data_IF_849823298336
#
_entry.id   IF_849823298336
#
_cell.length_a   1.000
_cell.length_b   1.000
_cell.length_c   1.000
_cell.angle_alpha   90.00
_cell.angle_beta   90.00
_cell.angle_gamma   90.00
#
_symmetry.space_group_name_H-M   'P 1'
#
loop_
_entity.id
_entity.type
_entity.pdbx_description
1 polymer ?
#
# COMPACT_ATOMS: atom_id res chain seq x y z
N UNK A 1 -14.91 -0.59 6.52
CA UNK A 1 -15.99 -1.27 7.61
C UNK A 1 -16.88 0.16 8.75
N UNK A 2 -18.02 -0.30 8.84
CA UNK A 2 -18.76 0.33 10.17
C UNK A 2 -18.28 0.22 11.26
N UNK A 3 -18.19 0.96 12.30
CA UNK A 3 -17.83 0.86 13.84
C UNK A 3 -18.81 -0.35 13.74
N UNK A 4 -18.69 -1.12 15.39
CA UNK A 4 -19.32 -1.81 16.11
C UNK A 4 -20.46 -2.80 15.18
N UNK A 5 -19.84 -3.38 14.52
CA UNK A 5 -20.88 -4.13 13.41
C UNK A 5 -20.21 -5.61 13.19
N UNK A 6 -19.34 -5.29 13.51
CA UNK A 6 -18.23 -6.73 13.53
C UNK A 6 -18.18 -8.05 14.02
N UNK A 7 -19.44 -8.88 13.85
CA UNK A 7 -19.53 -10.10 14.44
C UNK A 7 -19.05 -10.95 14.96
N UNK A 8 -17.60 -10.79 14.47
CA UNK A 8 -16.88 -11.55 14.67
C UNK A 8 -15.68 -11.47 16.06
N UNK A 9 -15.68 -9.69 15.98
CA UNK A 9 -15.20 -9.07 17.79
C UNK A 9 -16.02 -9.31 18.57
N UNK A 10 -17.44 -9.19 18.19
CA UNK A 10 -18.38 -9.88 19.53
C UNK A 10 -18.35 -11.12 20.02
N UNK A 11 -17.98 -12.42 18.80
CA UNK A 11 -17.86 -13.55 19.51
C UNK A 11 -16.79 -13.29 20.27
N UNK A 12 -15.59 -12.90 19.87
CA UNK A 12 -14.27 -13.02 20.97
C UNK A 12 -14.36 -11.88 22.30
N UNK A 13 -14.91 -11.40 22.43
CA UNK A 13 -15.96 -10.67 23.46
C UNK A 13 -16.37 -11.82 24.25
N UNK A 14 -17.59 -12.44 23.85
CA UNK A 14 -18.30 -13.22 24.13
C UNK A 14 -17.36 -14.63 24.60
N UNK A 15 -16.09 -14.57 24.04
CA UNK A 15 -15.52 -15.76 24.80
C UNK A 15 -14.58 -15.32 25.66
N UNK A 16 -13.82 -14.36 25.49
CA UNK A 16 -12.96 -13.54 26.91
C UNK A 16 -13.69 -13.41 27.83
N UNK A 17 -15.25 -13.29 28.07
CA UNK A 17 -16.27 -12.81 29.02
C UNK A 17 -16.06 -14.43 29.54
N UNK A 18 -16.71 -15.28 28.73
CA UNK A 18 -17.03 -16.35 29.33
C UNK A 18 -15.43 -17.08 30.15
N UNK A 19 -14.52 -16.80 29.43
CA UNK A 19 -13.21 -17.61 30.15
C UNK A 19 -13.08 -17.02 31.39
N UNK A 20 -13.38 -15.37 31.39
CA UNK A 20 -13.18 -14.52 32.86
C UNK A 20 -13.70 -14.89 34.01
N UNK A 21 -15.13 -15.14 33.63
CA UNK A 21 -16.40 -15.80 34.57
C UNK A 21 -16.61 -17.02 34.82
N UNK A 22 -15.63 -18.08 33.70
CA UNK A 22 -15.91 -19.29 34.43
C UNK A 22 -15.21 -19.88 35.95
N UNK A 23 -14.44 -18.81 36.33
CA UNK A 23 -13.47 -19.27 37.38
C UNK A 23 -14.85 -19.34 38.30
N UNK A 24 -16.03 -18.62 38.46
CA UNK A 24 -17.04 -18.63 39.39
C UNK A 24 -17.60 -19.76 39.12
N UNK A 25 -17.69 -20.84 38.62
CA UNK A 25 -18.00 -22.17 38.50
C UNK A 25 -17.16 -23.37 37.98
N UNK A 26 -16.11 -23.30 37.96
CA UNK A 26 -15.04 -24.14 37.80
C UNK A 26 -14.02 -24.26 38.63
N UNK A 27 -13.71 -25.87 39.02
CA UNK A 27 -12.94 -25.90 40.16
C UNK A 27 -11.37 -25.42 39.89
N UNK A 28 -10.53 -24.50 40.46
CA UNK A 28 -9.23 -23.87 40.59
C UNK A 28 -8.58 -24.31 41.02
N UNK A 29 -7.19 -23.86 40.33
CA UNK A 29 -6.26 -24.62 41.23
C UNK A 29 -4.76 -24.55 40.48
N UNK A 30 -4.17 -23.82 41.14
CA UNK A 30 -2.63 -23.18 41.18
C UNK A 30 -3.14 -21.90 40.27
N UNK A 31 -2.20 -21.61 39.31
CA UNK A 31 -2.45 -20.15 38.19
C UNK A 31 -3.82 -20.36 37.69
N UNK A 32 -4.77 -21.35 37.64
CA UNK A 32 -5.86 -20.99 36.53
C UNK A 32 -6.62 -19.96 36.81
N UNK A 33 -6.94 -19.37 38.02
CA UNK A 33 -7.70 -18.52 38.51
C UNK A 33 -7.13 -17.17 37.98
N UNK A 34 -5.90 -16.76 38.40
CA UNK A 34 -4.91 -15.56 37.77
C UNK A 34 -4.64 -15.61 35.86
N UNK A 35 -4.57 -16.59 35.96
CA UNK A 35 -4.90 -16.40 33.51
C UNK A 35 -5.80 -16.87 33.03
N UNK A 36 -6.95 -17.36 33.87
CA UNK A 36 -8.08 -17.15 33.08
C UNK A 36 -8.95 -15.96 33.20
N UNK A 37 -8.42 -14.81 34.38
CA UNK A 37 -9.42 -13.88 34.57
C UNK A 37 -8.38 -12.85 33.93
N UNK A 38 -7.05 -12.72 33.75
CA UNK A 38 -6.46 -11.51 32.89
C UNK A 38 -6.16 -12.14 31.54
N UNK A 39 -6.30 -13.26 30.84
CA UNK A 39 -6.90 -13.63 29.73
C UNK A 39 -7.72 -13.46 28.96
N UNK A 40 -8.80 -13.65 29.93
CA UNK A 40 -10.15 -13.41 29.83
C UNK A 40 -10.67 -11.44 29.17
N UNK A 41 -10.01 -10.57 30.30
CA UNK A 41 -10.30 -9.30 30.13
C UNK A 41 -9.43 -8.81 29.09
N UNK A 42 -8.63 -9.39 28.82
CA UNK A 42 -7.04 -8.88 27.91
C UNK A 42 -8.26 -9.04 26.49
N UNK A 43 -8.59 -10.22 26.31
CA UNK A 43 -9.12 -10.81 25.21
C UNK A 43 -10.82 -9.88 24.79
N UNK A 44 -11.39 -9.37 26.16
CA UNK A 44 -12.51 -8.53 25.83
C UNK A 44 -11.96 -7.23 25.76
N UNK A 45 -10.90 -6.70 25.95
CA UNK A 45 -10.14 -5.42 25.48
C UNK A 45 -10.02 -5.40 24.25
N UNK A 46 -9.21 -6.00 23.50
CA UNK A 46 -8.38 -6.47 22.34
C UNK A 46 -9.80 -6.40 21.46
N UNK A 47 -11.05 -7.06 21.93
CA UNK A 47 -12.43 -7.35 20.89
C UNK A 47 -13.04 -5.63 20.78
N UNK A 48 -13.44 -4.97 21.87
CA UNK A 48 -13.40 -3.77 22.46
C UNK A 48 -12.56 -2.47 20.99
N UNK A 49 -11.68 -3.00 21.42
CA UNK A 49 -10.23 -2.02 19.99
C UNK A 49 -10.45 -2.06 19.14
N UNK A 50 -10.87 -3.43 18.89
CA UNK A 50 -10.93 -4.14 17.41
C UNK A 50 -12.36 -3.51 16.59
N UNK A 51 -13.41 -3.53 17.65
CA UNK A 51 -15.12 -2.84 17.30
C UNK A 51 -14.78 -1.12 16.83
N UNK A 52 -14.00 -0.45 17.87
CA UNK A 52 -13.87 0.93 18.02
C UNK A 52 -12.78 1.42 17.01
N UNK A 53 -12.00 0.54 16.71
CA UNK A 53 -11.00 0.93 15.73
C UNK A 53 -10.61 -0.06 14.37
N UNK A 54 -11.65 -0.09 13.82
CA UNK A 54 -11.49 -1.35 12.80
C UNK A 54 -10.44 -1.30 11.83
N UNK A 55 -9.67 -2.40 11.45
CA UNK A 55 -8.61 -1.90 10.45
C UNK A 55 -6.93 -1.95 11.25
N UNK A 56 -6.73 -1.70 12.42
CA UNK A 56 -5.79 -1.46 12.84
C UNK A 56 -4.67 -3.18 12.83
N UNK A 57 -4.28 -3.41 11.96
CA UNK A 57 -3.65 -4.82 12.17
C UNK A 57 -2.81 -5.14 13.58
N UNK A 58 -2.70 -4.46 14.16
CA UNK A 58 -2.08 -4.66 15.64
C UNK A 58 -2.49 -5.18 16.68
N UNK A 59 -3.76 -4.50 16.34
CA UNK A 59 -4.96 -4.74 17.15
C UNK A 59 -5.62 -6.09 17.31
N UNK A 60 -5.99 -7.03 15.53
CA UNK A 60 -6.23 -8.07 15.23
C UNK A 60 -5.27 -9.33 15.57
N UNK A 61 -3.31 -8.89 15.46
CA UNK A 61 -2.22 -9.87 15.96
C UNK A 61 -2.47 -9.68 17.68
N UNK A 62 -2.90 -8.87 18.35
CA UNK A 62 -2.99 -9.26 19.92
C UNK A 62 -4.19 -10.00 19.86
N UNK A 63 -4.95 -9.85 19.67
CA UNK A 63 -6.43 -10.71 19.94
C UNK A 63 -5.88 -11.95 19.20
N UNK A 64 -4.82 -12.18 18.63
CA UNK A 64 -4.83 -13.85 18.03
C UNK A 64 -3.69 -14.30 18.81
N UNK A 65 -2.93 -13.19 19.90
CA UNK A 65 -1.90 -13.86 20.66
C UNK A 65 -2.86 -13.95 21.83
N UNK A 66 -3.45 -13.37 22.03
CA UNK A 66 -4.28 -13.61 23.24
C UNK A 66 -5.34 -14.92 23.51
N UNK A 67 -5.70 -14.77 22.17
CA UNK A 67 -6.45 -16.25 22.37
C UNK A 67 -5.50 -17.55 22.20
N UNK A 68 -4.75 -17.54 21.38
CA UNK A 68 -3.21 -18.50 21.25
C UNK A 68 -2.76 -18.68 22.84
N UNK A 69 -2.46 -17.70 23.69
CA UNK A 69 -2.19 -18.02 24.90
C UNK A 69 -3.21 -18.32 26.13
N UNK A 70 -4.89 -18.09 25.81
CA UNK A 70 -5.36 -18.76 26.54
C UNK A 70 -5.70 -20.13 26.31
N UNK A 71 -5.29 -20.51 24.54
CA UNK A 71 -5.89 -21.85 24.56
C UNK A 71 -4.43 -22.57 25.04
N UNK A 72 -3.57 -22.45 25.48
CA UNK A 72 -1.91 -22.57 25.60
C UNK A 72 -1.76 -22.50 27.02
N UNK A 73 -3.11 -21.82 27.89
CA UNK A 73 -2.83 -21.64 29.27
C UNK A 73 -2.81 -23.34 30.24
N UNK A 74 -3.66 -23.97 29.96
CA UNK A 74 -3.42 -25.65 30.44
C UNK A 74 -2.52 -26.39 30.54
N UNK A 75 -1.96 -25.94 29.84
CA UNK A 75 -0.55 -26.77 29.78
C UNK A 75 0.99 -25.72 30.58
N UNK A 76 1.29 -24.38 30.44
CA UNK A 76 1.82 -23.89 31.17
C UNK A 76 1.45 -23.81 32.93
N UNK A 77 0.45 -23.08 33.11
CA UNK A 77 -0.37 -23.15 34.22
C UNK A 77 -1.04 -24.11 34.93
N UNK A 78 -0.12 -25.39 34.52
CA UNK A 78 -0.62 -26.70 35.11
C UNK A 78 -2.04 -27.14 35.54
N UNK A 79 -2.72 -26.93 35.07
CA UNK A 79 -3.81 -26.89 34.95
C UNK A 79 -4.92 -27.50 33.90
N UNK A 80 -4.07 -28.44 33.54
CA UNK A 80 -4.42 -29.93 32.23
C UNK A 80 -5.41 -30.55 32.90
N UNK A 81 -5.50 -31.28 33.81
CA UNK A 81 -6.15 -32.02 34.56
C UNK A 81 -7.04 -31.72 35.47
N UNK A 82 -7.52 -30.12 35.24
CA UNK A 82 -8.72 -29.44 35.73
C UNK A 82 -9.89 -30.06 34.63
N UNK A 83 -10.62 -30.54 34.53
CA UNK A 83 -11.62 -30.52 33.64
C UNK A 83 -12.57 -29.19 33.31
N UNK A 84 -12.92 -28.82 34.13
CA UNK A 84 -13.58 -27.72 34.06
C UNK A 84 -13.28 -26.68 33.85
N UNK A 85 -11.87 -25.74 34.36
CA UNK A 85 -10.68 -24.71 33.95
C UNK A 85 -10.20 -25.16 32.45
N UNK A 86 -9.52 -25.99 32.12
CA UNK A 86 -9.09 -26.70 31.63
C UNK A 86 -10.07 -26.54 29.96
N UNK A 87 -11.83 -26.81 29.89
CA UNK A 87 -12.13 -26.76 29.13
C UNK A 87 -12.84 -25.36 29.12
N UNK A 88 -12.79 -24.51 29.65
CA UNK A 88 -13.16 -23.71 30.03
C UNK A 88 -11.68 -21.90 29.27
N UNK A 89 -10.89 -22.87 29.36
CA UNK A 89 -9.73 -22.09 28.56
C UNK A 89 -9.73 -22.78 27.21
N UNK A 90 -9.71 -23.93 26.98
CA UNK A 90 -9.50 -24.74 25.56
C UNK A 90 -10.79 -24.05 24.17
N UNK A 91 -11.92 -24.43 24.90
CA UNK A 91 -13.19 -24.06 23.81
C UNK A 91 -13.06 -22.04 23.86
N UNK A 92 -13.25 -21.58 24.62
CA UNK A 92 -13.04 -20.24 23.99
C UNK A 92 -11.71 -19.71 23.63
N UNK A 93 -10.85 -20.17 23.67
CA UNK A 93 -9.48 -19.98 23.32
C UNK A 93 -9.65 -20.50 21.74
N UNK A 94 -9.78 -21.48 21.62
CA UNK A 94 -10.55 -22.21 20.12
C UNK A 94 -11.47 -21.62 19.28
N UNK A 95 -12.28 -21.16 19.75
CA UNK A 95 -13.67 -20.41 18.90
C UNK A 95 -12.73 -18.67 18.79
N UNK A 96 -12.36 -17.94 20.01
CA UNK A 96 -11.18 -16.78 19.49
C UNK A 96 -10.83 -17.11 18.51
N UNK A 97 -9.68 -17.98 18.26
CA UNK A 97 -8.45 -17.98 17.73
C UNK A 97 -9.16 -18.19 16.09
N UNK A 98 -10.16 -18.90 16.00
CA UNK A 98 -10.92 -19.63 14.44
C UNK A 98 -11.45 -18.66 14.37
N UNK A 99 -12.26 -17.38 15.36
CA UNK A 99 -13.00 -16.34 14.57
C UNK A 99 -11.88 -15.25 14.07
N UNK A 100 -10.85 -15.56 14.74
CA UNK A 100 -9.78 -14.26 14.84
C UNK A 100 -9.06 -14.81 13.34
N UNK A 101 -8.98 -15.57 13.00
CA UNK A 101 -8.14 -16.02 12.03
C UNK A 101 -9.05 -15.72 10.52
N UNK A 102 -10.48 -16.04 10.33
CA UNK A 102 -11.39 -15.81 9.49
C UNK A 102 -11.51 -14.23 9.09
N UNK A 103 -11.06 -13.56 10.23
CA UNK A 103 -10.97 -11.81 10.41
C UNK A 103 -9.46 -11.64 9.98
N UNK A 104 -8.61 -12.02 9.93
CA UNK A 104 -7.21 -11.62 9.76
C UNK A 104 -7.17 -11.55 7.78
N UNK A 105 -7.79 -12.54 7.38
CA UNK A 105 -8.33 -12.61 5.88
C UNK A 105 -8.56 -11.68 4.99
N UNK A 106 -9.96 -11.43 5.32
CA UNK A 106 -10.61 -10.28 5.46
C UNK A 106 -10.30 -8.69 6.09
N UNK A 107 -9.27 -8.52 6.75
CA UNK A 107 -8.40 -7.11 7.07
C UNK A 107 -7.52 -6.72 6.34
N UNK A 108 -6.61 -8.42 5.95
CA UNK A 108 -5.51 -7.71 5.15
C UNK A 108 -6.41 -7.64 3.45
N UNK A 109 -7.38 -8.57 3.23
CA UNK A 109 -8.11 -8.31 1.89
C UNK A 109 -8.65 -7.11 1.50
N UNK A 110 -9.61 -6.57 2.88
CA UNK A 110 -9.94 -5.15 2.68
C UNK A 110 -8.90 -3.71 2.19
N UNK A 111 -7.89 -4.21 3.36
CA UNK A 111 -6.54 -3.28 2.70
C UNK A 111 -5.64 -3.42 1.28
N UNK A 112 -6.10 -4.36 0.71
CA UNK A 112 -5.61 -4.67 -0.67
C UNK A 112 -6.79 -4.63 -1.84
N UNK A 113 -8.18 -4.10 -1.52
CA UNK A 113 -9.27 -4.26 -2.36
C UNK A 113 -10.56 -3.05 -2.46
N UNK A 114 -10.32 -2.06 -1.39
CA UNK A 114 -10.26 -0.78 -1.42
C UNK A 114 -10.18 -0.17 -2.40
N UNK A 115 -9.21 -0.43 -3.57
CA UNK A 115 -8.64 -0.15 -4.49
C UNK A 115 -8.61 -0.81 -5.82
N UNK A 116 -9.48 -1.65 -5.96
CA UNK A 116 -9.77 -2.05 -7.23
C UNK A 116 -11.03 -2.49 -7.55
N UNK A 117 -11.78 -1.93 -8.29
CA UNK A 117 -13.08 -1.87 -9.08
C UNK A 117 -12.74 -2.56 -10.13
N UNK A 118 -13.61 -3.23 -10.74
CA UNK A 118 -13.66 -4.27 -12.12
C UNK A 118 -14.55 -3.32 -12.89
N UNK A 119 -14.20 -2.68 -13.83
CA UNK A 119 -14.99 -2.30 -14.81
C UNK A 119 -15.24 -3.03 -15.94
N UNK A 120 -16.64 -2.74 -16.03
CA UNK A 120 -17.35 -3.72 -17.37
C UNK A 120 -16.85 -2.75 -18.76
N UNK A 121 -16.37 -3.96 -19.74
CA UNK A 121 -16.16 -2.99 -20.78
C UNK A 121 -17.33 -2.81 -21.72
N UNK A 122 -17.16 -1.73 -22.31
CA UNK A 122 -18.20 -1.24 -23.43
C UNK A 122 -17.12 -0.73 -24.33
N UNK A 123 -17.09 -1.82 -25.51
CA UNK A 123 -16.81 -1.38 -26.73
C UNK A 123 -17.12 0.22 -27.26
N UNK A 124 -16.19 1.00 -27.64
CA UNK A 124 -16.44 1.92 -28.73
C UNK A 124 -15.54 2.31 -29.47
N UNK A 125 -15.70 2.79 -30.84
CA UNK A 125 -15.23 1.95 -32.28
C UNK A 125 -13.65 2.40 -32.30
N UNK A 126 -12.97 1.93 -32.87
CA UNK A 126 -11.79 2.06 -33.65
C UNK A 126 -11.61 3.46 -34.94
N UNK A 127 -11.07 4.27 -34.56
CA UNK A 127 -10.89 5.16 -35.32
C UNK A 127 -9.25 5.58 -35.74
N UNK A 128 -9.02 5.24 -36.89
CA UNK A 128 -7.94 4.76 -38.34
C UNK A 128 -6.64 6.08 -37.62
N UNK A 129 -5.40 5.04 -36.99
CA UNK A 129 -3.77 5.70 -36.90
C UNK A 129 -3.47 6.28 -37.94
N UNK A 130 -3.32 7.79 -38.66
CA UNK A 130 -2.40 7.68 -39.58
C UNK A 130 -0.99 7.31 -39.07
N UNK A 131 -0.51 6.41 -40.72
CA UNK A 131 1.06 5.64 -39.94
C UNK A 131 1.93 6.79 -40.53
N UNK A 132 2.83 7.29 -39.87
CA UNK A 132 3.74 7.61 -39.89
C UNK A 132 4.95 7.26 -40.75
N UNK A 133 4.98 6.99 -41.65
CA UNK A 133 6.63 6.14 -42.14
C UNK A 133 7.98 6.87 -41.88
N UNK A 134 8.33 5.93 -40.99
CA UNK A 134 10.66 6.13 -40.79
C UNK A 134 10.87 6.54 -42.13
N UNK A 135 12.22 7.34 -41.55
CA UNK A 135 12.65 7.24 -42.80
C UNK A 135 14.33 6.85 -42.22
N UNK A 136 15.17 6.20 -42.64
CA UNK A 136 16.53 5.94 -42.69
C UNK A 136 17.37 4.94 -41.83
N UNK A 137 17.48 3.78 -42.67
CA UNK A 137 18.45 2.49 -41.93
C UNK A 137 19.88 3.90 -41.54
N UNK A 138 20.47 4.20 -40.59
CA UNK A 138 21.57 4.79 -40.75
C UNK A 138 22.13 3.51 -39.63
N UNK A 139 23.82 3.88 -40.24
CA UNK A 139 24.43 2.66 -39.94
C UNK A 139 24.80 2.43 -38.81
N UNK A 140 24.76 1.03 -38.66
CA UNK A 140 25.56 1.10 -37.12
C UNK A 140 26.83 0.99 -37.41
N UNK A 141 27.46 2.09 -37.13
CA UNK A 141 29.17 2.33 -36.72
C UNK A 141 29.43 1.49 -35.82
N UNK A 142 30.01 0.46 -35.59
CA UNK A 142 30.44 -0.42 -34.61
C UNK A 142 31.70 0.51 -33.84
N UNK A 143 31.03 1.00 -32.90
CA UNK A 143 31.81 2.02 -32.01
C UNK A 143 32.53 1.00 -30.89
N UNK A 144 34.01 0.49 -30.90
CA UNK A 144 34.93 -0.10 -30.23
C UNK A 144 34.58 -0.01 -29.13
N UNK A 145 33.69 -1.11 -28.44
CA UNK A 145 33.61 -2.05 -26.80
C UNK A 145 35.14 -1.45 -26.75
N UNK A 146 35.63 -0.73 -26.21
CA UNK A 146 36.83 -0.61 -25.06
C UNK A 146 36.91 0.80 -24.20
N UNK A 147 36.37 1.03 -23.11
CA UNK A 147 36.87 1.62 -21.93
C UNK A 147 35.85 1.09 -21.07
N UNK A 148 36.98 1.04 -19.88
CA UNK A 148 36.61 0.69 -18.46
C UNK A 148 36.34 2.38 -17.99
N UNK A 149 35.26 2.65 -17.82
CA UNK A 149 34.18 3.56 -17.46
C UNK A 149 33.15 3.02 -16.47
N UNK A 150 33.30 3.32 -15.26
CA UNK A 150 32.46 2.86 -13.90
C UNK A 150 31.05 3.32 -14.05
N UNK A 151 30.16 2.40 -14.70
CA UNK A 151 28.94 2.85 -15.01
C UNK A 151 28.26 2.47 -13.23
N UNK A 152 27.95 3.62 -12.56
CA UNK A 152 27.09 3.94 -11.37
C UNK A 152 25.64 4.14 -11.56
N UNK A 153 25.06 3.10 -10.68
CA UNK A 153 23.55 2.54 -10.37
C UNK A 153 23.46 3.16 -9.54
N UNK A 154 22.12 3.99 -8.93
CA UNK A 154 21.70 5.01 -8.15
C UNK A 154 20.28 4.84 -7.81
N UNK A 155 19.64 3.97 -6.60
CA UNK A 155 18.23 3.57 -6.29
C UNK A 155 17.68 4.99 -5.91
N UNK A 156 16.81 5.48 -6.11
CA UNK A 156 15.83 6.00 -5.94
C UNK A 156 14.21 5.61 -5.19
N UNK A 157 14.18 4.57 -5.51
CA UNK A 157 12.59 3.93 -4.58
C UNK A 157 12.47 3.04 -5.20
N UNK A 158 11.66 2.04 -4.81
CA UNK A 158 12.27 0.19 -4.99
C UNK A 158 12.71 -0.49 -3.80
N UNK A 159 14.03 0.48 -3.02
CA UNK A 159 14.68 0.10 -1.86
C UNK A 159 14.03 0.30 -0.55
N UNK A 160 14.49 -0.60 -0.05
CA UNK A 160 12.99 -1.75 1.41
C UNK A 160 11.78 -0.72 1.21
N UNK A 161 11.26 -0.75 -0.19
CA UNK A 161 9.58 -0.63 -0.45
C UNK A 161 9.23 -1.41 -2.03
N UNK A 162 8.02 -1.98 -2.34
CA UNK A 162 7.67 -2.41 -3.51
C UNK A 162 7.46 -1.61 -4.53
N UNK A 163 7.36 -0.38 -4.03
CA UNK A 163 6.51 0.26 -4.87
C UNK A 163 7.44 2.03 -5.10
N UNK A 164 7.15 2.59 -6.17
CA UNK A 164 7.69 3.44 -6.11
C UNK A 164 9.16 3.64 -7.32
N UNK A 165 9.30 2.07 -8.34
CA UNK A 165 10.44 1.84 -8.88
C UNK A 165 11.09 3.02 -9.47
N UNK A 166 12.48 3.53 -9.10
CA UNK A 166 12.88 4.33 -9.86
C UNK A 166 14.46 4.47 -9.85
N UNK A 167 15.32 4.19 -11.11
CA UNK A 167 17.06 3.46 -11.30
C UNK A 167 17.35 4.11 -12.27
N UNK A 168 18.38 5.08 -11.60
CA UNK A 168 19.20 6.09 -12.37
C UNK A 168 20.37 5.91 -12.78
N UNK A 169 20.75 5.24 -14.22
CA UNK A 169 22.06 4.83 -14.60
C UNK A 169 22.80 5.69 -14.77
N UNK A 170 23.96 6.20 -14.75
CA UNK A 170 24.88 7.04 -15.02
C UNK A 170 26.72 6.16 -15.70
N UNK A 171 26.30 6.39 -17.30
CA UNK A 171 27.31 5.76 -17.67
C UNK A 171 28.27 6.94 -18.40
N UNK A 172 29.56 7.77 -18.60
CA UNK A 172 30.20 8.52 -18.87
C UNK A 172 29.14 10.11 -19.02
N UNK A 173 28.48 10.71 -20.20
CA UNK A 173 27.85 11.56 -20.12
C UNK A 173 26.56 11.45 -20.31
N UNK A 174 25.96 10.26 -20.23
CA UNK A 174 24.67 9.42 -20.76
C UNK A 174 24.12 9.08 -19.23
N UNK A 175 22.90 9.77 -18.93
CA UNK A 175 22.28 9.31 -17.77
C UNK A 175 21.08 8.48 -18.21
N UNK A 176 20.47 7.31 -17.75
CA UNK A 176 19.55 6.76 -18.54
C UNK A 176 18.44 6.34 -16.69
N UNK A 177 16.89 6.78 -16.44
CA UNK A 177 16.61 6.46 -15.73
C UNK A 177 15.45 5.18 -16.17
N UNK A 178 15.39 4.07 -15.56
CA UNK A 178 14.69 2.64 -15.67
C UNK A 178 13.91 3.15 -14.44
N UNK A 179 12.79 2.63 -15.07
CA UNK A 179 11.30 2.87 -14.56
C UNK A 179 10.83 4.45 -13.79
N UNK A 180 9.80 5.14 -13.62
CA UNK A 180 9.62 6.61 -13.19
C UNK A 180 7.97 6.23 -12.07
N UNK A 181 7.94 5.36 -11.67
CA UNK A 181 7.13 4.73 -10.27
C UNK A 181 6.38 6.06 -9.34
N UNK A 182 5.47 5.56 -9.35
CA UNK A 182 4.63 6.27 -7.93
C UNK A 182 4.74 5.51 -6.77
N UNK A 183 5.09 6.03 -5.17
CA UNK A 183 5.00 5.03 -4.52
C UNK A 183 3.35 5.17 -4.36
N UNK A 184 2.92 3.87 -3.79
CA UNK A 184 1.56 3.48 -3.71
C UNK A 184 1.56 2.67 -2.01
N UNK A 185 0.46 2.65 -1.58
CA UNK A 185 0.03 2.63 -0.29
C UNK A 185 0.29 3.25 0.72
N UNK A 186 0.87 3.40 2.21
CA UNK A 186 0.41 3.76 2.72
C UNK A 186 0.58 5.74 2.99
N UNK A 187 0.05 6.34 3.23
CA UNK A 187 -0.02 7.72 3.75
C UNK A 187 1.82 8.12 3.37
N UNK A 188 2.20 8.04 4.71
CA UNK A 188 3.48 8.41 4.55
C UNK A 188 4.74 7.78 3.54
N UNK A 189 4.46 7.05 2.94
CA UNK A 189 4.87 6.29 1.46
C UNK A 189 4.55 7.28 0.21
N UNK A 190 3.49 7.50 -0.03
CA UNK A 190 2.99 8.65 -0.77
C UNK A 190 3.33 9.88 -0.74
N UNK A 191 2.80 10.11 0.21
CA UNK A 191 4.04 11.39 0.19
C UNK A 191 5.12 12.05 0.18
N UNK A 192 6.25 10.71 -0.21
CA UNK A 192 7.17 10.74 -1.12
C UNK A 192 7.28 11.41 -2.47
N UNK A 193 5.57 10.96 -3.32
CA UNK A 193 5.41 11.28 -4.41
C UNK A 193 5.43 13.25 -4.49
N UNK A 194 5.20 13.59 -3.11
CA UNK A 194 5.08 15.34 -3.53
C UNK A 194 6.65 16.13 -3.34
N UNK A 195 7.56 15.31 -2.91
CA UNK A 195 8.95 15.36 -2.51
C UNK A 195 9.78 15.59 -4.34
N UNK A 196 10.38 17.11 -4.20
CA UNK A 196 10.64 16.85 -6.14
C UNK A 196 11.56 16.26 -5.91
N UNK A 197 11.89 15.61 -7.35
CA UNK A 197 13.15 14.51 -7.49
C UNK A 197 14.45 15.16 -7.74
N UNK A 198 15.47 14.37 -6.76
CA UNK A 198 16.63 15.02 -6.55
C UNK A 198 17.71 14.55 -8.04
N UNK A 199 17.05 14.28 -8.71
CA UNK A 199 17.95 14.83 -9.78
C UNK A 199 16.89 15.61 -10.87
N UNK A 200 17.90 16.23 -11.66
CA UNK A 200 17.29 17.66 -12.72
C UNK A 200 16.44 16.86 -13.40
N UNK A 201 15.18 16.61 -13.86
CA UNK A 201 14.68 16.22 -14.74
C UNK A 201 15.31 16.77 -16.12
N UNK A 202 15.60 17.67 -16.98
CA UNK A 202 16.34 17.93 -17.89
C UNK A 202 17.58 17.66 -18.19
N UNK A 203 17.94 16.95 -17.35
CA UNK A 203 19.34 15.87 -16.86
C UNK A 203 19.54 14.48 -17.02
N UNK A 204 18.23 14.18 -17.56
CA UNK A 204 18.52 13.03 -17.87
C UNK A 204 17.97 12.74 -19.79
N UNK A 205 18.90 11.56 -20.27
CA UNK A 205 18.60 11.81 -21.41
C UNK A 205 17.43 11.02 -21.87
N UNK A 206 17.38 9.73 -21.43
CA UNK A 206 16.29 9.04 -21.78
C UNK A 206 15.77 7.87 -20.66
N UNK A 207 14.29 7.65 -20.43
CA UNK A 207 13.54 7.11 -19.60
C UNK A 207 13.08 5.49 -19.89
N UNK A 208 13.84 4.70 -19.86
CA UNK A 208 13.26 3.21 -20.10
C UNK A 208 12.39 2.59 -19.05
N UNK A 209 10.82 2.20 -19.48
CA UNK A 209 10.19 1.70 -18.83
C UNK A 209 10.00 -0.31 -18.88
N UNK A 210 9.98 -0.76 -17.60
CA UNK A 210 10.10 -2.49 -17.80
C UNK A 210 8.83 -2.73 -17.92
N UNK A 211 7.42 -2.66 -17.54
CA UNK A 211 6.17 -2.98 -17.69
C UNK A 211 5.01 -1.58 -17.16
N UNK A 212 3.75 -1.28 -17.42
CA UNK A 212 2.89 -0.43 -17.52
C UNK A 212 2.53 -0.37 -16.14
N UNK A 213 2.69 -0.90 -15.04
CA UNK A 213 2.12 -0.49 -13.51
C UNK A 213 2.51 0.75 -12.96
N UNK A 214 1.43 1.41 -12.23
CA UNK A 214 1.85 2.56 -12.25
C UNK A 214 2.96 2.41 -11.28
N UNK A 215 3.55 2.03 -10.05
CA UNK A 215 4.39 1.78 -9.41
C UNK A 215 5.59 1.55 -9.94
N UNK A 216 5.90 1.51 -11.36
CA UNK A 216 6.81 1.80 -12.47
C UNK A 216 6.68 2.83 -13.60
N UNK A 217 5.78 2.97 -14.01
CA UNK A 217 5.17 4.61 -14.68
C UNK A 217 4.71 5.79 -14.69
N UNK A 218 3.72 5.52 -12.96
CA UNK A 218 2.92 6.27 -12.35
C UNK A 218 3.84 7.88 -12.20
N UNK A 219 4.97 8.26 -12.04
CA UNK A 219 5.70 9.32 -12.26
C UNK A 219 5.49 9.90 -13.57
N UNK A 220 6.05 9.02 -14.55
CA UNK A 220 6.20 9.81 -16.12
C UNK A 220 5.67 11.27 -16.10
N UNK A 221 4.06 11.51 -16.12
CA UNK A 221 3.81 12.85 -16.30
C UNK A 221 4.18 14.12 -15.34
N UNK A 222 4.49 13.73 -14.20
CA UNK A 222 5.14 14.64 -13.30
C UNK A 222 6.55 14.90 -14.01
N UNK A 223 7.38 13.99 -13.78
CA UNK A 223 8.83 14.28 -14.74
C UNK A 223 8.42 15.13 -15.90
N UNK A 224 7.82 15.11 -16.77
CA UNK A 224 7.65 15.40 -17.85
C UNK A 224 7.36 17.20 -17.73
N UNK A 225 6.23 17.08 -16.83
CA UNK A 225 5.87 18.59 -16.32
C UNK A 225 7.05 19.39 -16.05
N UNK A 226 7.58 18.73 -14.86
CA UNK A 226 8.85 19.22 -14.46
C UNK A 226 10.20 19.65 -15.34
N UNK A 227 10.11 19.16 -16.42
CA UNK A 227 11.02 19.56 -17.19
C UNK A 227 11.50 18.53 -18.49
N UNK A 228 11.46 17.18 -18.38
CA UNK A 228 11.82 16.01 -19.01
C UNK A 228 11.37 16.22 -20.61
N UNK A 229 12.10 15.90 -20.88
CA UNK A 229 11.97 16.23 -22.85
C UNK A 229 12.62 15.44 -23.45
N UNK A 230 13.35 14.47 -22.73
CA UNK A 230 14.02 12.91 -23.49
C UNK A 230 12.99 11.85 -24.14
N UNK A 231 13.21 10.75 -24.96
CA UNK A 231 12.55 10.01 -25.06
C UNK A 231 12.18 9.01 -24.70
N UNK A 232 11.29 8.84 -24.21
CA UNK A 232 10.79 7.32 -23.23
C UNK A 232 10.07 6.06 -23.80
N UNK A 233 11.36 5.07 -23.93
CA UNK A 233 11.27 3.96 -24.72
C UNK A 233 10.32 2.92 -23.53
N UNK A 234 9.89 2.27 -24.33
CA UNK A 234 8.92 0.95 -23.28
C UNK A 234 8.81 -0.35 -24.72
N UNK A 235 8.44 -0.92 -24.53
CA UNK A 235 7.56 -1.84 -25.65
C UNK A 235 6.16 -1.62 -25.92
N UNK A 236 6.11 -2.19 -27.16
CA UNK A 236 4.49 -1.57 -27.82
C UNK A 236 3.50 -1.69 -26.63
N UNK A 237 3.22 -3.01 -26.10
CA UNK A 237 2.30 -3.53 -25.34
C UNK A 237 2.63 -2.24 -23.53
N UNK A 238 3.36 -1.91 -23.35
CA UNK A 238 3.89 -1.01 -22.41
C UNK A 238 2.98 0.33 -22.89
N UNK A 239 3.71 0.31 -23.71
CA UNK A 239 2.93 2.35 -24.06
C UNK A 239 1.68 2.12 -24.41
N UNK A 240 1.10 0.89 -24.81
CA UNK A 240 -0.49 0.83 -24.91
C UNK A 240 -1.01 1.03 -24.05
N UNK A 241 -1.02 0.13 -23.06
CA UNK A 241 -1.26 0.34 -21.73
C UNK A 241 -1.21 1.73 -20.84
N UNK A 242 0.45 2.26 -20.95
CA UNK A 242 0.20 3.26 -20.09
C UNK A 242 -0.90 4.49 -20.98
N UNK A 243 -1.20 4.63 -22.52
CA UNK A 243 -1.73 5.50 -22.90
C UNK A 243 -3.51 5.57 -21.71
N UNK A 244 -3.39 4.07 -21.50
CA UNK A 244 -5.02 4.10 -20.58
C UNK A 244 -4.78 4.39 -19.46
N UNK A 245 -3.77 3.81 -19.12
CA UNK A 245 -3.49 3.97 -17.26
C UNK A 245 -2.99 5.25 -16.81
N UNK A 246 -2.41 5.84 -17.54
CA UNK A 246 -1.89 7.29 -16.66
C UNK A 246 -2.79 8.42 -17.03
N UNK A 247 -3.94 8.65 -17.83
CA UNK A 247 -5.04 9.27 -17.69
C UNK A 247 -6.26 9.22 -16.72
N UNK A 248 -6.26 7.66 -16.66
CA UNK A 248 -7.26 7.66 -15.47
C UNK A 248 -6.56 7.46 -14.40
N UNK A 249 -5.70 7.37 -14.08
CA UNK A 249 -4.72 7.62 -12.79
C UNK A 249 -4.65 8.76 -12.17
N UNK A 250 -4.57 9.94 -13.51
CA UNK A 250 -4.68 10.86 -13.15
C UNK A 250 -6.05 11.55 -12.87
N UNK A 251 -7.35 11.20 -13.69
CA UNK A 251 -8.02 11.65 -13.08
C UNK A 251 -8.71 11.08 -12.11
N UNK A 252 -8.26 10.31 -11.17
CA UNK A 252 -8.74 9.71 -9.77
C UNK A 252 -8.09 10.64 -9.15
N UNK A 253 -6.61 10.98 -9.31
CA UNK A 253 -5.55 11.94 -8.10
C UNK A 253 -6.54 13.47 -8.09
N UNK A 254 -6.47 13.61 -9.36
CA UNK A 254 -7.54 15.06 -9.01
C UNK A 254 -9.08 14.65 -8.58
N UNK A 255 -9.79 13.80 -8.53
CA UNK A 255 -10.89 13.24 -7.72
C UNK A 255 -10.30 13.38 -5.93
N UNK A 256 -9.19 13.04 -5.44
CA UNK A 256 -8.83 12.66 -4.35
C UNK A 256 -8.37 14.30 -3.64
N UNK A 257 -7.60 15.18 -4.85
CA UNK A 257 -7.51 16.33 -4.67
C UNK A 257 -8.34 17.02 -4.40
N UNK A 258 -9.76 16.72 -4.94
CA UNK A 258 -11.01 17.57 -4.53
C UNK A 258 -11.90 17.87 -3.39
N UNK A 259 -11.75 16.36 -3.71
CA UNK A 259 -12.22 15.86 -1.90
C UNK A 259 -11.38 16.32 -0.69
N UNK A 260 -10.26 16.01 -0.82
CA UNK A 260 -9.54 17.08 0.14
C UNK A 260 -9.98 18.59 0.16
N UNK A 261 -9.96 19.30 -0.70
CA UNK A 261 -10.59 20.57 -0.50
C UNK A 261 -11.89 20.69 0.26
N UNK A 262 -12.52 20.05 0.17
CA UNK A 262 -14.13 20.14 0.75
C UNK A 262 -14.28 19.53 2.11
N UNK A 263 -13.14 18.52 2.83
CA UNK A 263 -13.11 18.27 4.20
C UNK A 263 -12.04 19.72 4.96
N UNK A 264 -11.71 20.85 4.14
CA UNK A 264 -10.15 21.01 4.64
C UNK A 264 -10.90 22.63 4.82
N UNK A 265 -11.33 23.20 5.83
CA UNK A 265 -11.95 24.72 5.68
C UNK A 265 -10.48 25.19 4.88
N UNK A 266 -10.88 25.98 4.05
CA UNK A 266 -9.97 26.85 2.89
C UNK A 266 -9.16 27.66 3.91
N UNK A 267 -8.80 27.93 4.85
CA UNK A 267 -8.15 29.22 6.52
C UNK A 267 -6.91 28.68 6.44
N UNK A 268 -6.32 27.21 5.59
CA UNK A 268 -4.99 26.87 6.41
C UNK A 268 -3.80 26.63 5.70
N UNK A 269 -4.09 26.79 4.21
CA UNK A 269 -3.12 27.07 3.34
C UNK A 269 -3.11 28.26 1.93
N UNK A 270 -1.97 29.53 2.83
CA UNK A 270 -1.57 30.65 1.67
C UNK A 270 -1.57 30.06 0.17
N UNK A 271 -2.43 30.53 -0.62
CA UNK A 271 -2.53 30.19 -1.85
C UNK A 271 -1.01 30.53 -2.08
N UNK A 272 -0.23 29.56 -3.33
CA UNK A 272 0.56 29.89 -4.04
C UNK A 272 0.36 30.63 -5.35
N UNK A 273 -0.24 31.71 -4.90
CA UNK A 273 0.08 33.15 -6.23
C UNK A 273 0.85 32.16 -7.65
N UNK A 274 0.00 31.78 -8.57
CA UNK A 274 0.28 32.36 -9.68
C UNK A 274 0.78 33.30 -10.39
N UNK A 275 2.01 33.95 -10.38
CA UNK A 275 2.59 34.96 -10.39
C UNK A 275 2.13 35.01 -12.02
N UNK A 276 1.22 35.74 -12.45
CA UNK A 276 1.13 36.57 -14.22
C UNK A 276 2.20 36.50 -14.51
N UNK A 277 2.11 36.28 -15.89
CA UNK A 277 3.49 36.37 -16.84
C UNK A 277 3.10 37.80 -17.06
N UNK A 278 4.29 39.21 -17.33
CA UNK A 278 4.57 39.66 -17.95
C UNK A 278 3.82 39.60 -19.23
N UNK A 279 2.54 39.58 -20.08
CA UNK A 279 2.64 40.20 -21.53
C UNK A 279 3.47 40.83 -21.77
N UNK A 280 4.82 40.51 -22.72
CA UNK A 280 5.87 41.43 -23.18
C UNK A 280 5.12 41.85 -24.86
N UNK A 281 4.28 42.88 -24.15
CA UNK A 281 3.99 43.77 -25.82
C UNK A 281 5.63 44.85 -26.20
N UNK A 282 5.44 44.60 -27.48
CA UNK A 282 6.18 45.26 -28.06
C UNK A 282 7.77 45.43 -28.81
N UNK A 283 8.34 46.09 -29.55
CA UNK A 283 7.81 46.87 -30.78
C UNK A 283 7.37 46.12 -31.96
#
# INVERSE_FOLDING_TARGET
MKKWTRWQDWTVIAAGAYAALSVLWTSQGGSSTALMVILGVLLVAAGVTNLAMPGMPAAEWAQAVFAVVLLLAPWFGGFTSMTGAAWSAWIPGAVALVVTAFAIKPSTEEYRHHHVMPARSRAIPERASGHRRMPGTANFEETSMNSNHPARLRFFGATDTVTGSRYLLESRDTRILVDCGLFQGYKRIRDRNRIPFPVAPGSIDAVLLTHAHLDHTGYVPALVRDGFTGPVYATHGTSELCKLLLPDSGHLQEEEARYADHRVPRCMFPRFRSTPRPMRSGP
#
